data_IF_457571884607
#
_entry.id   IF_457571884607
#
_cell.length_a   1.000
_cell.length_b   1.000
_cell.length_c   1.000
_cell.angle_alpha   90.00
_cell.angle_beta   90.00
_cell.angle_gamma   90.00
#
_symmetry.space_group_name_H-M   'P 1'
#
loop_
_entity.id
_entity.type
_entity.pdbx_description
1 polymer ?
#
# COMPACT_ATOMS: atom_id res chain seq x y z
N UNK A 1 -0.77 5.08 -7.28
CA UNK A 1 -0.81 3.73 -6.29
C UNK A 1 -0.07 2.79 -6.71
N UNK A 2 0.62 2.24 -6.00
CA UNK A 2 1.54 1.14 -6.22
C UNK A 2 1.28 0.54 -5.77
N UNK A 3 1.58 -1.13 -6.03
CA UNK A 3 1.74 -2.43 -5.09
C UNK A 3 2.77 -2.73 -5.02
N UNK A 4 3.38 -3.41 -3.95
CA UNK A 4 4.49 -3.86 -3.51
C UNK A 4 4.83 -5.27 -2.99
N UNK A 5 5.03 -5.80 -4.09
CA UNK A 5 5.28 -7.46 -3.69
C UNK A 5 6.31 -8.07 -2.97
N UNK A 6 5.96 -9.08 -2.20
CA UNK A 6 7.61 -9.33 -1.86
C UNK A 6 8.42 -10.50 -2.54
N UNK A 7 9.71 -10.61 -2.93
CA UNK A 7 10.31 -10.79 -4.01
C UNK A 7 10.46 -10.44 -5.28
N UNK A 8 10.76 -11.21 -6.57
CA UNK A 8 11.97 -10.52 -7.57
C UNK A 8 10.61 -10.68 -8.60
N UNK A 9 9.74 -11.29 -8.35
CA UNK A 9 8.85 -11.65 -9.84
C UNK A 9 7.67 -10.86 -9.54
N UNK A 10 6.90 -10.41 -10.41
CA UNK A 10 5.30 -10.42 -10.26
C UNK A 10 4.38 -11.48 -10.27
N UNK A 11 4.16 -11.84 -9.29
CA UNK A 11 2.54 -13.41 -9.27
C UNK A 11 1.64 -13.01 -10.54
N UNK A 12 1.53 -14.16 -10.91
CA UNK A 12 0.87 -14.34 -12.47
C UNK A 12 -0.43 -14.36 -12.53
N UNK A 13 -0.86 -14.02 -11.23
CA UNK A 13 -2.81 -13.64 -10.81
C UNK A 13 -2.78 -12.22 -10.87
N UNK A 14 -1.70 -11.38 -10.53
CA UNK A 14 -1.68 -10.35 -10.32
C UNK A 14 -1.98 -9.38 -11.93
N UNK A 15 -3.32 -8.98 -11.89
CA UNK A 15 -3.88 -8.10 -12.94
C UNK A 15 -3.86 -6.97 -12.81
N UNK A 16 -2.97 -6.48 -12.06
CA UNK A 16 -2.76 -4.96 -12.32
C UNK A 16 -1.79 -4.43 -13.60
N UNK A 17 -2.09 -3.19 -13.97
CA UNK A 17 -1.24 -2.44 -15.03
C UNK A 17 -0.78 -1.12 -14.53
N UNK A 18 -1.02 -0.99 -13.23
CA UNK A 18 -0.15 0.43 -13.27
C UNK A 18 1.12 -0.15 -12.14
N UNK A 19 1.61 1.03 -11.51
CA UNK A 19 2.84 0.23 -10.87
C UNK A 19 2.88 -0.55 -9.74
N UNK A 20 4.24 -1.39 -9.86
CA UNK A 20 4.13 -2.32 -9.34
C UNK A 20 5.80 -2.18 -8.64
N UNK A 21 6.08 -2.27 -7.57
CA UNK A 21 7.41 -2.31 -6.66
C UNK A 21 7.31 -3.77 -6.19
N UNK A 22 8.71 -4.66 -6.96
CA UNK A 22 9.16 -5.52 -6.37
C UNK A 22 10.01 -5.16 -5.09
N UNK A 23 9.56 -5.96 -4.15
CA UNK A 23 10.75 -5.94 -2.87
C UNK A 23 11.24 -7.35 -2.72
N UNK A 24 12.40 -7.80 -3.47
CA UNK A 24 13.45 -9.23 -3.18
C UNK A 24 13.77 -9.33 -1.86
N UNK A 25 14.14 -7.96 -0.95
CA UNK A 25 14.51 -8.21 0.34
C UNK A 25 13.72 -8.17 1.40
N UNK A 26 12.12 -7.52 1.08
CA UNK A 26 11.17 -7.54 2.24
C UNK A 26 11.67 -6.50 2.93
N UNK A 27 12.49 -5.62 2.45
CA UNK A 27 12.91 -4.12 2.75
C UNK A 27 11.99 -3.48 3.11
N UNK A 28 11.45 -2.71 2.11
CA UNK A 28 9.84 -1.89 2.49
C UNK A 28 8.57 -2.82 3.17
N UNK A 29 8.86 -4.65 3.24
CA UNK A 29 7.47 -5.06 4.18
C UNK A 29 8.02 -4.68 5.85
N UNK A 30 9.44 -4.95 5.73
CA UNK A 30 9.90 -4.60 7.30
C UNK A 30 9.98 -3.41 7.65
N UNK A 31 10.55 -2.54 6.78
CA UNK A 31 10.16 -1.00 7.14
C UNK A 31 8.90 -0.44 7.55
N UNK A 32 7.92 -0.89 6.95
CA UNK A 32 6.95 -0.38 7.32
C UNK A 32 5.86 -1.30 8.17
N UNK A 33 6.68 -2.38 8.88
CA UNK A 33 5.80 -3.34 9.84
C UNK A 33 4.87 -4.06 8.92
N UNK A 34 5.12 -4.34 7.50
CA UNK A 34 3.90 -5.34 6.25
C UNK A 34 4.28 -6.64 7.39
N UNK A 35 2.90 -7.20 8.02
CA UNK A 35 2.63 -8.79 8.39
C UNK A 35 1.42 -9.61 7.42
N UNK A 36 0.96 -8.70 6.71
CA UNK A 36 -0.05 -9.30 5.85
C UNK A 36 -0.73 -7.95 4.98
N UNK A 37 -1.59 -8.59 4.18
CA UNK A 37 -2.26 -7.68 3.44
C UNK A 37 -2.25 -6.54 3.74
N UNK A 38 -1.93 -5.21 3.64
CA UNK A 38 -1.82 -3.67 4.38
C UNK A 38 -1.86 -2.55 2.84
N UNK A 39 -2.53 -1.57 3.41
CA UNK A 39 -2.75 -0.30 2.50
C UNK A 39 -2.25 0.96 3.38
N UNK A 40 -1.36 1.72 3.03
CA UNK A 40 -0.62 2.82 3.44
C UNK A 40 -1.05 4.05 2.52
N UNK A 41 -1.65 5.61 3.08
CA UNK A 41 -1.72 5.96 2.27
C UNK A 41 -0.53 7.10 2.50
N UNK A 42 0.05 7.55 1.97
CA UNK A 42 1.35 8.77 2.21
C UNK A 42 1.06 10.11 1.89
N UNK A 43 1.27 11.60 2.28
CA UNK A 43 0.72 11.85 2.25
C UNK A 43 1.98 13.09 1.59
N UNK A 44 1.61 13.76 1.16
CA UNK A 44 2.65 14.71 0.28
C UNK A 44 4.20 15.34 1.21
N UNK A 45 3.98 15.23 2.25
CA UNK A 45 4.83 15.51 3.20
C UNK A 45 5.59 14.58 3.73
N UNK A 46 5.15 13.01 2.92
CA UNK A 46 6.08 11.92 3.52
C UNK A 46 5.41 11.14 4.50
N UNK A 47 4.87 11.74 5.07
CA UNK A 47 3.86 10.98 6.24
C UNK A 47 3.15 10.22 6.38
N UNK A 48 2.94 8.72 6.88
CA UNK A 48 1.99 8.39 6.95
C UNK A 48 0.77 8.79 7.28
N UNK A 49 -0.24 8.63 6.35
CA UNK A 49 -1.53 9.98 6.72
C UNK A 49 -2.79 8.05 7.47
N UNK A 50 -2.47 7.57 6.58
CA UNK A 50 -3.46 6.11 7.09
C UNK A 50 -2.57 4.85 6.67
N UNK A 51 -2.65 3.62 7.90
CA UNK A 51 -2.38 2.16 8.05
C UNK A 51 -3.84 1.57 8.33
N UNK A 52 -3.06 0.72 7.13
CA UNK A 52 -4.63 -0.57 7.76
C UNK A 52 -4.26 -2.07 7.11
N UNK A 53 -4.20 -2.52 8.67
CA UNK A 53 -3.95 -4.22 8.23
C UNK A 53 -4.78 -4.90 9.52
N UNK A 54 -5.41 -5.61 8.72
CA UNK A 54 -6.01 -5.78 7.27
C UNK A 54 -6.21 -5.01 6.55
N UNK A 55 -6.52 -4.65 4.82
CA UNK A 55 -6.91 -3.91 3.92
C UNK A 55 -8.37 -3.70 4.24
N UNK A 56 -8.72 -2.46 4.61
CA UNK A 56 -10.12 -1.93 4.82
C UNK A 56 -10.43 -0.85 3.69
N UNK A 57 -11.14 -1.10 3.24
CA UNK A 57 -11.89 -0.15 1.85
C UNK A 57 -12.34 1.08 2.13
N UNK A 58 -13.47 0.41 3.44
CA UNK A 58 -14.01 1.99 3.96
C UNK A 58 -13.20 2.66 4.58
N UNK A 59 -12.24 2.34 5.71
CA UNK A 59 -11.55 2.86 6.11
C UNK A 59 -10.67 4.37 5.02
N UNK A 60 -10.41 4.04 4.22
CA UNK A 60 -9.77 4.09 3.20
C UNK A 60 -10.08 5.57 2.55
N UNK A 61 -11.76 5.14 1.95
CA UNK A 61 -12.01 6.00 1.73
C UNK A 61 -12.81 6.82 2.90
N UNK A 62 -13.23 6.36 3.70
CA UNK A 62 -13.91 7.70 5.04
C UNK A 62 -12.43 8.85 5.19
N UNK A 63 -11.23 8.41 5.01
CA UNK A 63 -10.31 8.57 5.12
C UNK A 63 -9.63 9.82 4.23
N UNK A 64 -9.72 9.60 3.18
CA UNK A 64 -9.65 10.14 1.48
C UNK A 64 -10.49 11.59 1.72
N UNK A 65 -12.15 11.24 1.55
CA UNK A 65 -13.11 12.12 1.42
C UNK A 65 -13.09 12.95 2.54
N UNK A 66 -12.23 12.78 3.42
CA UNK A 66 -11.89 14.17 4.63
C UNK A 66 -11.06 15.17 4.42
N UNK A 67 -9.77 14.44 3.53
CA UNK A 67 -9.09 15.50 3.36
C UNK A 67 -9.51 15.93 2.02
N UNK A 68 -9.66 15.41 0.55
CA UNK A 68 -9.91 15.78 -0.65
C UNK A 68 -11.97 16.43 -0.27
N UNK A 69 -12.45 17.26 -0.86
CA UNK A 69 -13.58 17.54 -0.67
C UNK A 69 -14.25 16.24 -2.28
N UNK A 70 -14.31 15.78 -2.05
CA UNK A 70 -15.28 14.53 -2.87
C UNK A 70 -16.48 14.69 -2.83
#
# INVERSE_FOLDING_TARGET
MHIVVVGSTKPTQLTWNGSILLDPQGEFHTIYGVHQRSVYFIRPDGYIGLRSQPINEKQLLDYVSKIFYL
#
